data_IF_840432800546
#
_entry.id   IF_840432800546
#
_cell.length_a   1.000
_cell.length_b   1.000
_cell.length_c   1.000
_cell.angle_alpha   90.00
_cell.angle_beta   90.00
_cell.angle_gamma   90.00
#
_symmetry.space_group_name_H-M   'P 1'
#
loop_
_entity.id
_entity.type
_entity.pdbx_description
1 polymer ?
#
# COMPACT_ATOMS: atom_id res chain seq x y z
N UNK A 1 42.00 -8.28 13.41
CA UNK A 1 41.33 -9.06 12.66
C UNK A 1 39.39 -8.51 12.86
N UNK A 2 38.94 -7.53 11.76
CA UNK A 2 37.36 -7.73 12.03
C UNK A 2 36.72 -8.67 11.57
N UNK A 3 35.96 -9.42 12.19
CA UNK A 3 34.38 -9.72 11.31
C UNK A 3 33.72 -10.04 12.30
N UNK A 4 32.21 -10.18 12.32
CA UNK A 4 31.24 -9.28 11.06
C UNK A 4 30.18 -9.90 11.60
N UNK A 5 29.46 -9.01 12.27
CA UNK A 5 27.61 -9.08 12.82
C UNK A 5 26.67 -8.03 12.22
N UNK A 6 26.15 -7.57 10.92
CA UNK A 6 25.02 -6.88 10.98
C UNK A 6 23.95 -7.45 11.36
N UNK A 7 22.79 -6.44 12.25
CA UNK A 7 21.70 -6.74 12.94
C UNK A 7 20.63 -5.52 12.01
N UNK A 8 19.55 -6.76 11.54
CA UNK A 8 18.31 -5.99 10.58
C UNK A 8 17.39 -5.47 11.76
N UNK A 9 16.70 -4.46 12.14
CA UNK A 9 15.35 -4.10 12.40
C UNK A 9 14.59 -5.31 11.69
N UNK A 10 13.85 -6.19 12.76
CA UNK A 10 12.97 -6.87 12.04
C UNK A 10 11.40 -6.90 12.29
N UNK A 11 11.10 -7.04 11.38
CA UNK A 11 9.87 -7.17 11.55
C UNK A 11 9.53 -8.44 12.52
N UNK A 12 8.64 -8.14 13.42
CA UNK A 12 8.73 -9.90 14.44
C UNK A 12 7.76 -10.84 13.76
N UNK A 13 8.38 -12.02 12.93
CA UNK A 13 7.63 -12.78 12.22
C UNK A 13 7.22 -14.10 13.24
N UNK A 14 6.35 -14.08 13.84
CA UNK A 14 6.20 -15.49 14.54
C UNK A 14 5.46 -16.68 13.61
N UNK A 15 6.55 -17.32 13.68
CA UNK A 15 6.22 -19.03 13.52
C UNK A 15 5.80 -19.58 14.16
N UNK A 16 4.25 -19.97 14.25
CA UNK A 16 3.21 -20.36 15.09
C UNK A 16 3.06 -22.03 15.73
N UNK A 17 4.81 -22.28 15.54
CA UNK A 17 5.41 -23.77 16.18
C UNK A 17 6.82 -23.46 17.08
N UNK A 18 7.07 -22.45 17.24
CA UNK A 18 8.01 -22.26 17.89
C UNK A 18 7.72 -21.21 18.90
N UNK A 19 7.34 -21.70 20.39
CA UNK A 19 7.42 -22.11 21.63
C UNK A 19 7.58 -23.24 22.00
N UNK A 20 9.26 -23.25 22.08
CA UNK A 20 10.29 -24.12 22.86
C UNK A 20 11.28 -23.61 22.74
N UNK A 21 11.87 -23.22 23.60
CA UNK A 21 12.94 -22.93 24.11
C UNK A 21 13.22 -21.86 24.95
N UNK A 22 12.54 -21.62 26.32
CA UNK A 22 13.20 -20.78 27.77
C UNK A 22 12.70 -21.29 28.59
N UNK A 23 13.11 -22.36 29.93
CA UNK A 23 13.19 -22.57 30.88
C UNK A 23 12.48 -21.50 31.55
N UNK A 24 11.51 -21.46 32.36
CA UNK A 24 11.37 -20.87 33.93
C UNK A 24 10.11 -21.71 34.18
N UNK A 25 9.94 -22.29 35.39
CA UNK A 25 8.72 -22.91 36.36
C UNK A 25 7.87 -22.31 36.49
N UNK A 26 6.31 -22.40 36.15
CA UNK A 26 5.63 -22.88 37.82
C UNK A 26 4.15 -23.18 36.89
N UNK A 27 3.68 -24.48 37.99
CA UNK A 27 2.19 -24.89 37.58
C UNK A 27 1.68 -25.51 36.67
N UNK A 28 1.96 -26.47 36.98
CA UNK A 28 0.66 -27.63 36.27
C UNK A 28 -0.33 -27.25 36.58
N UNK A 29 -1.20 -27.46 35.63
CA UNK A 29 -2.73 -27.73 35.12
C UNK A 29 -2.71 -28.63 33.70
N UNK A 30 -3.30 -29.37 33.75
CA UNK A 30 -3.26 -30.23 33.06
C UNK A 30 -4.80 -29.82 31.94
N UNK A 31 -4.67 -29.43 30.64
CA UNK A 31 -5.77 -29.05 29.81
C UNK A 31 -5.88 -30.57 28.91
N UNK A 32 -6.60 -31.75 28.45
CA UNK A 32 -6.39 -32.60 27.78
C UNK A 32 -6.92 -32.10 25.98
N UNK A 33 -6.41 -32.15 25.14
CA UNK A 33 -7.13 -32.20 23.77
C UNK A 33 -7.57 -33.19 23.34
N UNK A 34 -9.38 -32.61 23.68
CA UNK A 34 -10.35 -33.43 23.04
C UNK A 34 -10.34 -33.15 21.63
N UNK A 35 -10.39 -35.08 21.05
CA UNK A 35 -10.36 -34.86 19.35
C UNK A 35 -11.47 -34.06 18.50
N UNK A 36 -11.04 -34.04 17.52
CA UNK A 36 -12.07 -34.10 16.15
C UNK A 36 -13.90 -35.04 16.15
N UNK A 37 -14.77 -34.04 16.72
CA UNK A 37 -15.85 -33.83 16.10
C UNK A 37 -17.09 -33.05 16.85
N UNK A 38 -17.26 -32.03 15.14
CA UNK A 38 -18.02 -31.10 15.33
C UNK A 38 -18.40 -29.59 14.82
N UNK A 39 -17.79 -29.78 13.21
CA UNK A 39 -18.54 -28.81 12.58
C UNK A 39 -19.65 -29.55 11.59
N UNK A 40 -20.44 -29.82 12.03
CA UNK A 40 -21.90 -29.45 11.02
C UNK A 40 -23.24 -29.15 11.68
N UNK A 41 -23.16 -28.65 12.48
CA UNK A 41 -24.64 -28.26 13.18
C UNK A 41 -24.51 -26.38 13.78
N UNK A 42 -23.99 -25.81 12.76
CA UNK A 42 -23.70 -24.13 13.11
C UNK A 42 -24.33 -23.51 11.81
N UNK A 43 -24.87 -24.30 11.28
CA UNK A 43 -25.67 -23.70 9.78
C UNK A 43 -26.94 -23.91 9.81
N UNK A 44 -27.77 -24.33 10.94
CA UNK A 44 -29.26 -24.53 10.90
C UNK A 44 -29.56 -23.36 12.31
N UNK A 45 -28.84 -22.89 12.89
CA UNK A 45 -29.18 -21.85 14.09
C UNK A 45 -28.73 -20.64 13.20
N UNK A 46 -28.03 -19.78 12.34
CA UNK A 46 -28.31 -18.88 11.41
C UNK A 46 -29.66 -18.69 10.45
N UNK A 47 -30.23 -19.69 10.61
CA UNK A 47 -31.56 -19.05 9.40
C UNK A 47 -32.59 -18.78 10.32
N UNK A 48 -32.93 -18.95 11.37
CA UNK A 48 -33.78 -18.50 12.13
C UNK A 48 -34.09 -17.08 12.84
N UNK A 49 -32.85 -16.27 12.65
CA UNK A 49 -33.06 -15.01 13.08
C UNK A 49 -32.95 -14.23 11.89
N UNK A 50 -33.71 -14.49 10.85
CA UNK A 50 -33.64 -13.33 9.76
C UNK A 50 -34.65 -12.89 8.89
N UNK A 51 -35.50 -13.55 10.18
CA UNK A 51 -37.03 -13.03 9.92
C UNK A 51 -38.16 -12.54 11.01
N UNK A 52 -37.70 -11.44 11.58
CA UNK A 52 -38.43 -10.64 12.04
C UNK A 52 -37.68 -9.29 12.37
N UNK A 53 -37.99 -8.41 12.04
CA UNK A 53 -38.64 -6.71 12.02
C UNK A 53 -38.38 -5.56 11.02
N UNK A 54 -39.64 -5.84 10.64
CA UNK A 54 -39.77 -4.50 9.83
C UNK A 54 -41.29 -3.81 10.73
N UNK A 55 -40.71 -2.89 11.50
CA UNK A 55 -42.18 -1.84 11.59
C UNK A 55 -41.51 -0.46 11.88
N UNK A 56 -42.14 0.76 11.07
CA UNK A 56 -41.61 1.39 10.85
C UNK A 56 -41.87 2.73 11.93
N UNK A 57 -40.72 3.73 12.04
CA UNK A 57 -41.13 5.02 12.33
C UNK A 57 -40.63 5.72 12.12
N UNK A 58 -41.50 6.63 11.08
CA UNK A 58 -41.21 8.29 10.72
C UNK A 58 -40.42 9.06 11.29
N UNK A 59 -39.07 9.39 11.15
CA UNK A 59 -38.54 10.92 11.66
C UNK A 59 -37.62 11.46 10.58
N UNK A 60 -38.27 12.51 9.77
CA UNK A 60 -36.91 13.30 8.45
C UNK A 60 -36.35 13.89 9.52
N UNK A 61 -34.90 13.56 9.34
CA UNK A 61 -34.01 14.72 10.00
C UNK A 61 -33.02 14.82 8.81
N UNK A 62 -32.35 15.92 8.26
CA UNK A 62 -31.61 16.12 7.19
C UNK A 62 -30.00 15.69 7.85
N UNK A 63 -29.40 14.60 7.11
CA UNK A 63 -27.89 14.28 7.22
C UNK A 63 -27.43 14.31 6.01
N UNK A 64 -26.98 15.39 5.62
CA UNK A 64 -26.27 15.98 4.09
C UNK A 64 -24.75 16.30 4.38
N UNK A 65 -24.62 16.38 5.71
CA UNK A 65 -22.69 16.35 5.91
C UNK A 65 -22.13 15.54 6.40
N UNK A 66 -22.77 14.59 6.60
CA UNK A 66 -21.62 13.02 7.21
C UNK A 66 -21.68 12.05 6.30
N UNK A 67 -22.23 11.83 5.34
CA UNK A 67 -22.55 10.55 4.19
C UNK A 67 -21.41 11.33 3.51
N UNK A 68 -21.32 12.44 2.68
CA UNK A 68 -20.33 12.65 1.69
C UNK A 68 -18.52 12.69 1.88
N UNK A 69 -18.56 12.92 3.42
CA UNK A 69 -17.68 13.18 3.95
C UNK A 69 -17.01 11.41 4.42
N UNK A 70 -17.77 10.19 4.34
CA UNK A 70 -17.38 9.17 4.39
C UNK A 70 -16.75 8.61 3.08
N UNK A 71 -17.81 8.95 2.18
CA UNK A 71 -17.53 8.25 0.50
C UNK A 71 -16.13 9.43 -0.01
N UNK A 72 -16.05 10.52 0.20
CA UNK A 72 -14.62 10.56 -0.13
C UNK A 72 -13.81 10.25 1.10
N UNK A 73 -13.73 10.33 1.77
CA UNK A 73 -12.53 9.07 2.08
C UNK A 73 -12.40 8.05 1.79
N UNK A 74 -13.07 7.07 1.49
CA UNK A 74 -13.56 5.67 0.93
C UNK A 74 -12.41 5.85 -0.10
N UNK A 75 -13.20 6.84 -1.48
CA UNK A 75 -12.28 7.32 -2.22
C UNK A 75 -10.76 7.12 -2.32
N UNK A 76 -11.02 8.52 -1.21
CA UNK A 76 -9.33 8.64 -0.72
C UNK A 76 -8.29 7.50 -0.47
N UNK A 77 -8.56 6.64 0.40
CA UNK A 77 -8.65 5.39 0.80
C UNK A 77 -7.83 4.83 -0.53
N UNK A 78 -8.80 4.57 -1.58
CA UNK A 78 -8.88 2.96 -2.85
C UNK A 78 -7.48 4.22 -3.74
N UNK A 79 -7.47 5.47 -3.93
CA UNK A 79 -6.76 6.12 -4.56
C UNK A 79 -5.01 5.87 -4.12
N UNK A 80 -5.10 6.16 -2.65
CA UNK A 80 -3.83 6.03 -2.04
C UNK A 80 -3.61 4.28 -2.16
N UNK A 81 -4.01 4.00 -2.03
CA UNK A 81 -4.47 1.92 -1.55
C UNK A 81 -4.09 1.67 -3.49
N UNK A 82 -4.13 2.23 -4.12
CA UNK A 82 -3.84 2.29 -5.98
C UNK A 82 -2.21 2.40 -6.13
N UNK A 83 -2.22 3.62 -5.54
CA UNK A 83 -0.97 4.25 -6.42
C UNK A 83 0.31 3.62 -5.20
N UNK A 84 -0.12 3.27 -3.91
CA UNK A 84 1.04 2.54 -3.51
C UNK A 84 1.14 1.23 -3.62
N UNK A 85 0.06 0.74 -4.09
CA UNK A 85 0.42 -1.00 -4.98
C UNK A 85 1.31 -0.76 -5.95
N UNK A 86 1.19 0.49 -6.68
CA UNK A 86 2.16 0.22 -7.82
C UNK A 86 3.80 0.63 -7.48
N UNK A 87 3.92 1.60 -6.96
CA UNK A 87 4.79 1.36 -5.68
C UNK A 87 5.38 -0.02 -5.45
N UNK A 88 4.43 -0.70 -4.46
CA UNK A 88 5.36 -2.03 -3.65
C UNK A 88 4.98 -3.43 -4.97
N UNK A 89 4.70 -3.13 -5.87
CA UNK A 89 4.89 -4.61 -7.04
C UNK A 89 5.61 -3.95 -8.42
N UNK A 90 5.36 -2.54 -8.27
CA UNK A 90 6.51 -2.16 -9.94
C UNK A 90 7.69 -1.41 -9.97
N UNK A 91 7.99 -0.40 -8.27
CA UNK A 91 8.77 0.39 -8.20
C UNK A 91 10.32 -0.47 -7.52
N UNK A 92 11.27 0.48 -8.31
CA UNK A 92 12.62 0.09 -7.54
C UNK A 92 13.13 1.22 -6.74
N UNK A 93 14.67 0.68 -6.48
CA UNK A 93 15.18 1.52 -5.58
C UNK A 93 16.10 2.76 -6.33
N UNK A 94 15.23 3.95 -6.92
CA UNK A 94 16.16 5.22 -7.52
C UNK A 94 16.63 5.69 -6.87
N UNK A 95 17.57 5.23 -5.97
CA UNK A 95 18.55 5.99 -4.63
C UNK A 95 20.44 5.47 -5.55
N UNK A 96 20.27 3.96 -6.01
CA UNK A 96 21.08 2.79 -6.69
C UNK A 96 21.09 2.12 -7.93
N UNK A 97 19.65 2.00 -8.28
CA UNK A 97 19.58 1.84 -9.73
C UNK A 97 19.23 2.64 -10.83
N UNK A 98 19.84 2.61 -12.01
CA UNK A 98 19.52 3.61 -13.26
C UNK A 98 19.15 2.87 -14.30
N UNK A 99 19.04 1.68 -14.15
CA UNK A 99 18.20 0.77 -15.47
C UNK A 99 17.19 0.49 -14.59
N UNK A 100 16.28 1.04 -15.50
CA UNK A 100 14.40 0.55 -15.19
C UNK A 100 14.05 -0.99 -15.43
N UNK A 101 14.98 -1.56 -16.40
CA UNK A 101 14.65 -2.78 -17.03
C UNK A 101 15.17 -3.88 -16.42
N UNK A 102 15.99 -3.59 -15.80
CA UNK A 102 16.88 -4.60 -14.99
C UNK A 102 16.89 -4.47 -13.38
N UNK A 103 16.26 -3.32 -12.99
CA UNK A 103 16.19 -2.89 -11.60
C UNK A 103 15.33 -4.18 -10.67
N UNK A 104 15.59 -4.50 -9.68
CA UNK A 104 15.16 -5.24 -9.09
C UNK A 104 13.93 -4.87 -8.10
N UNK A 105 12.62 -5.50 -8.09
CA UNK A 105 11.19 -5.18 -7.65
C UNK A 105 10.81 -6.15 -6.21
N UNK A 106 11.37 -5.56 -5.51
CA UNK A 106 11.59 -6.80 -4.37
C UNK A 106 9.94 -5.98 -2.90
N UNK A 107 9.19 -4.64 -3.26
CA UNK A 107 9.10 -3.45 -2.29
C UNK A 107 7.43 -5.01 -1.61
N UNK A 108 7.30 -5.71 -2.45
CA UNK A 108 5.88 -6.42 -2.09
C UNK A 108 6.53 -7.58 -0.91
N UNK A 109 7.34 -8.17 -0.71
CA UNK A 109 8.58 -8.70 0.51
C UNK A 109 9.34 -7.86 1.55
N UNK A 110 9.58 -6.78 1.05
CA UNK A 110 10.03 -5.74 2.38
C UNK A 110 9.92 -4.57 1.50
N UNK A 111 10.48 -3.65 2.91
CA UNK A 111 10.35 -2.34 2.81
C UNK A 111 11.76 -1.91 1.95
N UNK A 112 12.37 -0.63 0.89
CA UNK A 112 13.45 -0.22 0.94
C UNK A 112 14.82 -0.95 1.54
N UNK A 113 15.83 -1.58 1.33
CA UNK A 113 16.77 -1.26 2.07
C UNK A 113 18.26 -1.08 1.29
N UNK A 114 19.27 -0.63 1.60
CA UNK A 114 19.21 0.40 3.44
C UNK A 114 17.77 1.22 3.46
N UNK A 115 17.00 1.71 4.41
CA UNK A 115 15.89 2.10 4.69
C UNK A 115 16.16 3.51 4.39
N UNK A 116 15.34 4.65 4.02
CA UNK A 116 15.47 5.95 3.91
C UNK A 116 16.20 6.80 4.95
N UNK A 117 17.31 7.27 4.66
CA UNK A 117 17.89 8.35 5.74
C UNK A 117 17.29 9.30 6.39
N UNK A 118 16.05 9.59 5.70
CA UNK A 118 15.06 10.22 6.27
C UNK A 118 13.68 10.04 5.32
N UNK A 119 12.58 10.57 6.22
CA UNK A 119 11.65 10.52 6.11
C UNK A 119 11.65 11.61 4.91
N UNK A 120 10.17 11.43 4.08
CA UNK A 120 9.78 12.39 3.03
C UNK A 120 9.00 13.33 4.14
N UNK A 121 9.44 14.74 4.48
CA UNK A 121 9.13 15.81 5.81
C UNK A 121 7.76 16.22 5.44
N UNK A 122 7.52 16.44 4.11
CA UNK A 122 5.95 16.65 4.15
C UNK A 122 4.32 15.45 4.49
N UNK A 123 5.11 14.45 4.00
CA UNK A 123 4.37 13.27 4.56
C UNK A 123 4.09 12.84 6.05
N UNK A 124 5.68 13.22 6.72
CA UNK A 124 5.89 12.95 7.84
C UNK A 124 4.82 14.42 8.72
N UNK A 125 5.09 15.10 8.33
CA UNK A 125 4.25 16.43 8.87
C UNK A 125 2.81 16.20 8.93
N UNK A 126 1.85 15.43 7.78
CA UNK A 126 0.42 15.24 8.07
C UNK A 126 0.05 14.01 8.10
N UNK A 127 0.92 12.87 8.18
CA UNK A 127 0.84 11.39 8.52
C UNK A 127 1.61 11.02 9.70
N UNK A 128 1.81 12.03 10.76
CA UNK A 128 2.52 12.24 12.05
C UNK A 128 1.45 11.95 12.86
N UNK A 129 0.57 13.42 12.05
CA UNK A 129 -0.41 14.08 13.11
C UNK A 129 -1.70 13.42 13.81
N UNK A 130 -2.47 12.89 12.52
CA UNK A 130 -3.61 11.53 12.43
C UNK A 130 -3.89 11.07 11.25
N UNK A 131 -4.57 10.09 11.06
CA UNK A 131 -4.74 9.21 9.95
C UNK A 131 -6.02 10.00 9.45
N UNK A 132 -6.43 10.71 9.82
CA UNK A 132 -6.89 12.10 8.36
C UNK A 132 -6.44 13.03 8.23
N UNK A 133 -5.33 13.38 9.03
CA UNK A 133 -5.06 14.24 8.52
C UNK A 133 -3.71 13.72 6.80
N UNK A 134 -3.45 12.68 7.51
CA UNK A 134 -2.24 11.94 6.62
C UNK A 134 -3.41 11.81 5.01
N UNK A 135 -4.63 11.25 5.23
CA UNK A 135 -5.40 10.63 3.94
C UNK A 135 -5.89 11.95 3.35
N UNK A 136 -6.28 13.09 4.07
CA UNK A 136 -6.52 14.46 3.27
C UNK A 136 -5.16 14.78 2.24
N UNK A 137 -4.07 14.58 3.23
CA UNK A 137 -2.69 14.92 2.32
C UNK A 137 -2.86 14.30 1.56
N UNK A 138 -2.36 12.70 1.46
CA UNK A 138 -1.80 11.83 0.58
C UNK A 138 -2.82 12.08 -1.10
N UNK A 139 -4.21 11.80 -0.74
CA UNK A 139 -5.42 12.38 -1.64
C UNK A 139 -5.08 13.49 -2.83
N UNK A 140 -5.02 14.52 -1.94
CA UNK A 140 -4.59 16.20 -2.48
C UNK A 140 -3.56 16.03 -3.38
N UNK A 141 -2.44 15.42 -2.49
CA UNK A 141 -1.20 15.19 -3.38
C UNK A 141 -1.92 14.33 -4.92
N UNK A 142 -2.19 13.31 -4.74
CA UNK A 142 -2.47 12.25 -5.92
C UNK A 142 -3.60 13.49 -6.88
N UNK A 143 -4.16 13.86 -6.41
CA UNK A 143 -5.15 14.34 -7.60
C UNK A 143 -4.23 15.51 -8.71
N UNK A 144 -2.62 15.18 -8.54
CA UNK A 144 -1.90 16.09 -9.36
C UNK A 144 -1.17 14.62 -10.31
N UNK A 145 -1.32 13.62 -9.64
CA UNK A 145 -0.29 12.54 -10.66
C UNK A 145 -1.01 12.18 -11.99
N UNK A 146 -0.52 11.60 -12.85
CA UNK A 146 -0.55 11.31 -14.68
C UNK A 146 -1.44 10.12 -14.43
N UNK A 147 -0.74 8.77 -13.43
CA UNK A 147 -1.14 7.40 -13.45
C UNK A 147 -2.36 7.30 -11.94
N UNK A 148 -3.30 7.70 -12.39
CA UNK A 148 -4.66 7.70 -11.46
C UNK A 148 -5.70 6.35 -11.72
N UNK A 149 -5.91 5.85 -10.59
CA UNK A 149 -6.68 4.80 -10.29
C UNK A 149 -8.25 4.55 -10.99
N UNK A 150 -8.64 5.85 -11.49
CA UNK A 150 -9.91 5.95 -12.06
C UNK A 150 -9.56 5.73 -13.69
N UNK A 151 -8.70 6.19 -13.87
CA UNK A 151 -7.47 6.07 -15.57
C UNK A 151 -7.07 4.21 -15.68
N UNK A 152 -7.26 3.47 -14.48
CA UNK A 152 -6.39 2.01 -14.96
C UNK A 152 -7.53 0.91 -15.78
N UNK A 153 -6.97 0.53 -16.57
CA UNK A 153 -7.91 -0.30 -17.57
C UNK A 153 -8.57 -1.52 -16.33
N UNK A 154 -8.16 -1.62 -15.59
CA UNK A 154 -9.25 -2.88 -14.96
C UNK A 154 -10.04 -2.29 -14.20
N UNK A 155 -10.08 -1.04 -13.70
CA UNK A 155 -10.83 -0.47 -12.95
C UNK A 155 -12.26 0.26 -13.89
N UNK A 156 -11.65 0.87 -15.23
CA UNK A 156 -12.49 1.10 -16.51
C UNK A 156 -13.32 0.07 -16.56
N UNK A 157 -12.94 -0.93 -16.85
CA UNK A 157 -13.36 -2.65 -17.62
C UNK A 157 -14.37 -3.02 -16.28
N UNK A 158 -14.39 -2.37 -14.89
CA UNK A 158 -15.00 -2.70 -14.02
C UNK A 158 -16.45 -2.02 -14.09
N UNK A 159 -15.93 -0.49 -14.16
CA UNK A 159 -17.00 0.56 -13.85
C UNK A 159 -18.29 0.26 -15.08
N UNK A 160 -17.17 0.26 -16.35
CA UNK A 160 -18.10 -0.17 -17.67
C UNK A 160 -18.98 -1.85 -17.84
N UNK A 161 -18.56 -2.55 -16.59
CA UNK A 161 -19.11 -3.96 -17.24
C UNK A 161 -18.26 -4.42 -18.38
N UNK A 162 -17.87 -3.87 -18.75
CA UNK A 162 -16.93 -4.70 -19.96
C UNK A 162 -16.24 -5.80 -20.34
N UNK A 163 -16.70 -6.84 -20.91
CA UNK A 163 -16.04 -8.21 -21.15
C UNK A 163 -14.95 -7.90 -22.47
N UNK A 164 -14.39 -9.09 -22.07
CA UNK A 164 -12.76 -9.11 -23.08
C UNK A 164 -13.40 -8.97 -24.51
N UNK A 165 -14.25 -9.91 -24.80
CA UNK A 165 -14.68 -10.53 -26.21
C UNK A 165 -15.56 -10.11 -26.67
N UNK A 166 -16.28 -8.68 -25.82
CA UNK A 166 -16.92 -8.20 -26.33
C UNK A 166 -17.06 -6.53 -26.69
N UNK A 167 -15.31 -6.20 -26.03
CA UNK A 167 -15.18 -4.77 -25.64
C UNK A 167 -13.83 -4.43 -25.76
N UNK A 168 -13.26 -5.17 -26.85
CA UNK A 168 -11.79 -5.54 -26.74
C UNK A 168 -11.08 -4.31 -27.80
N UNK A 169 -11.84 -3.43 -28.59
CA UNK A 169 -11.16 -2.41 -29.13
C UNK A 169 -11.20 -1.24 -28.17
N UNK A 170 -12.30 -0.73 -27.22
CA UNK A 170 -12.70 -0.20 -26.19
C UNK A 170 -11.40 -0.36 -24.40
N UNK A 171 -11.37 -1.69 -24.52
CA UNK A 171 -10.42 -2.17 -23.82
C UNK A 171 -8.49 -1.87 -24.17
N UNK A 172 -8.63 -1.68 -25.44
CA UNK A 172 -6.77 -1.74 -25.85
C UNK A 172 -6.96 0.03 -25.81
N UNK A 173 -7.77 0.57 -26.22
CA UNK A 173 -8.06 2.07 -26.20
C UNK A 173 -7.32 2.90 -24.80
N UNK A 174 -7.97 2.08 -23.98
CA UNK A 174 -8.22 3.06 -22.38
C UNK A 174 -6.65 2.36 -21.95
N UNK A 175 -6.28 0.83 -21.97
CA UNK A 175 -5.19 0.11 -21.73
C UNK A 175 -3.93 1.09 -22.38
N UNK A 176 -4.03 1.42 -23.64
CA UNK A 176 -3.13 2.29 -24.15
C UNK A 176 -2.78 3.59 -23.96
N UNK A 177 -3.72 4.32 -23.22
CA UNK A 177 -3.66 5.74 -22.27
C UNK A 177 -3.34 5.52 -21.05
N UNK A 178 -3.65 4.06 -20.46
CA UNK A 178 -3.23 3.90 -19.22
C UNK A 178 -1.59 4.04 -19.08
N UNK A 179 -0.97 3.24 -19.86
CA UNK A 179 0.34 2.90 -19.83
C UNK A 179 0.52 4.35 -20.18
N UNK A 180 0.49 5.11 -21.07
CA UNK A 180 1.35 6.65 -21.46
C UNK A 180 1.34 7.48 -20.52
N UNK A 181 -0.34 7.39 -19.45
CA UNK A 181 0.38 7.53 -18.29
C UNK A 181 1.17 7.28 -17.07
N UNK A 182 1.53 6.14 -17.31
CA UNK A 182 2.04 5.47 -16.66
C UNK A 182 3.62 5.63 -16.70
N UNK A 183 3.71 5.61 -17.76
CA UNK A 183 5.31 6.44 -18.72
C UNK A 183 5.34 8.07 -18.17
N UNK A 184 4.54 8.86 -18.33
CA UNK A 184 4.61 10.20 -17.78
C UNK A 184 5.00 10.22 -16.38
N UNK A 185 4.32 8.86 -15.35
CA UNK A 185 4.02 9.39 -14.18
C UNK A 185 5.30 8.81 -13.93
N UNK A 186 5.99 7.78 -14.41
CA UNK A 186 7.53 7.35 -13.99
C UNK A 186 8.69 8.29 -14.61
N UNK A 187 8.67 9.43 -15.83
CA UNK A 187 9.49 10.25 -16.22
C UNK A 187 9.54 11.51 -15.85
N UNK A 188 8.43 12.47 -15.47
CA UNK A 188 8.13 13.83 -14.96
C UNK A 188 7.86 13.40 -13.34
N UNK A 189 7.06 12.89 -12.71
CA UNK A 189 6.92 12.39 -11.89
C UNK A 189 5.76 13.71 -11.26
N UNK A 190 4.94 14.37 -11.82
CA UNK A 190 4.19 15.22 -11.44
C UNK A 190 3.20 14.55 -10.30
N UNK A 191 3.12 15.70 -9.33
CA UNK A 191 3.04 16.84 -9.04
C UNK A 191 4.51 16.90 -7.87
N UNK A 192 5.33 15.52 -7.98
CA UNK A 192 6.83 15.50 -7.21
C UNK A 192 7.66 16.62 -7.94
N UNK A 193 9.03 17.00 -7.44
CA UNK A 193 9.83 17.94 -7.94
C UNK A 193 10.94 16.68 -8.71
N UNK A 194 10.46 15.17 -9.18
CA UNK A 194 10.87 14.71 -10.14
C UNK A 194 10.72 12.98 -9.05
N UNK A 195 11.17 12.14 -9.91
CA UNK A 195 11.33 10.66 -9.58
C UNK A 195 11.98 10.15 -8.62
N UNK A 196 12.84 10.98 -8.21
CA UNK A 196 13.47 10.47 -6.75
C UNK A 196 12.38 10.82 -5.99
N UNK A 197 11.88 12.14 -5.73
CA UNK A 197 11.28 13.06 -4.08
C UNK A 197 10.39 11.85 -4.65
N UNK A 198 9.34 12.09 -5.35
CA UNK A 198 8.52 10.89 -5.42
C UNK A 198 8.56 9.20 -5.34
N UNK A 199 9.53 9.02 -5.36
CA UNK A 199 9.86 7.52 -4.84
C UNK A 199 10.21 7.52 -2.88
N UNK A 200 11.03 8.77 -2.69
CA UNK A 200 10.72 8.76 -1.27
C UNK A 200 9.76 9.15 -0.39
N UNK A 201 8.36 9.99 -1.31
CA UNK A 201 7.28 10.22 -0.21
C UNK A 201 6.58 8.60 -0.71
N UNK A 202 6.22 7.87 -2.04
CA UNK A 202 5.88 6.48 -1.94
C UNK A 202 6.40 5.87 -0.60
N UNK A 203 7.56 5.89 -0.60
CA UNK A 203 8.03 4.68 0.32
C UNK A 203 7.75 5.37 1.98
N UNK A 204 7.46 6.71 2.23
CA UNK A 204 7.66 7.11 3.48
C UNK A 204 5.73 7.00 4.24
N UNK A 205 4.82 7.15 2.89
CA UNK A 205 3.39 7.09 2.71
C UNK A 205 3.00 5.36 2.90
N UNK A 206 3.85 4.40 2.05
CA UNK A 206 3.80 3.04 2.69
C UNK A 206 4.24 2.62 3.64
N UNK A 207 5.10 3.44 4.88
CA UNK A 207 5.47 3.11 6.21
C UNK A 207 4.46 4.09 6.58
N UNK A 208 3.86 4.83 6.72
CA UNK A 208 2.22 5.57 7.78
C UNK A 208 0.95 4.63 7.20
N UNK A 209 0.60 4.73 6.06
CA UNK A 209 -0.23 3.55 5.82
C UNK A 209 -0.28 2.62 6.27
N UNK A 210 1.13 1.54 5.97
CA UNK A 210 1.25 0.30 7.16
C UNK A 210 0.85 0.13 8.17
N UNK A 211 1.65 1.09 8.65
CA UNK A 211 1.73 1.87 10.27
C UNK A 211 -0.06 1.65 10.60
N UNK A 212 -0.70 2.47 10.36
CA UNK A 212 -2.45 2.50 10.18
C UNK A 212 -3.24 1.66 9.78
N UNK A 213 -2.52 0.52 9.18
CA UNK A 213 -2.92 -1.02 8.86
C UNK A 213 -2.92 -1.81 10.35
N UNK A 214 -1.91 -1.76 10.66
CA UNK A 214 -1.22 -2.77 11.62
C UNK A 214 -2.07 -1.85 12.77
N UNK A 215 -2.47 -0.69 13.17
CA UNK A 215 -3.22 -0.03 14.19
C UNK A 215 -4.70 -0.70 14.34
N UNK A 216 -4.65 -1.09 13.04
CA UNK A 216 -6.18 -1.73 12.68
C UNK A 216 -7.49 -0.41 12.63
N UNK A 217 -6.61 0.66 12.01
CA UNK A 217 -7.54 2.12 11.93
C UNK A 217 -8.76 1.48 10.94
N UNK A 218 -10.22 1.58 11.89
CA UNK A 218 -11.25 1.33 11.21
C UNK A 218 -11.75 1.72 10.24
N UNK A 219 -11.26 2.70 9.63
CA UNK A 219 -11.39 3.21 8.30
C UNK A 219 -10.50 2.60 6.86
N UNK A 220 -9.70 1.72 7.64
CA UNK A 220 -8.90 1.14 6.60
C UNK A 220 -9.40 -0.81 6.54
N UNK A 221 -10.37 -0.53 7.18
CA UNK A 221 -10.80 -2.49 7.39
C UNK A 221 -11.52 -2.89 5.99
N UNK A 222 -11.86 -2.12 5.43
CA UNK A 222 -12.71 -2.73 4.14
C UNK A 222 -12.30 -1.41 2.87
N UNK A 223 -12.12 -1.80 1.39
CA UNK A 223 -11.94 -0.93 0.71
C UNK A 223 -13.60 -1.00 -0.03
N UNK A 224 -13.92 -1.73 0.24
CA UNK A 224 -15.57 -1.60 -0.28
C UNK A 224 -15.24 -2.14 -1.99
N UNK A 225 -14.20 -2.53 -2.39
CA UNK A 225 -13.66 -2.56 -3.98
C UNK A 225 -12.52 -3.55 -4.33
N UNK A 226 -12.40 -4.32 -5.67
CA UNK A 226 -11.89 -5.38 -5.48
C UNK A 226 -10.10 -4.67 -5.34
N UNK A 227 -9.54 -5.01 -5.11
CA UNK A 227 -7.86 -4.20 -4.95
C UNK A 227 -6.66 -5.43 -4.84
N UNK A 228 -7.30 -6.41 -6.09
CA UNK A 228 -6.50 -7.41 -6.44
C UNK A 228 -6.00 -7.28 -7.87
N UNK A 229 -4.88 -6.57 -7.57
CA UNK A 229 -4.21 -6.03 -8.97
C UNK A 229 -2.77 -4.87 -8.55
N UNK A 230 -1.58 -5.04 -9.35
CA UNK A 230 -0.62 -4.50 -8.81
C UNK A 230 -0.53 -2.91 -9.59
N UNK A 231 -1.57 -2.59 -9.91
CA UNK A 231 -1.72 -0.73 -10.33
C UNK A 231 -0.92 -0.83 -11.38
N UNK A 232 -0.95 -1.47 -12.84
CA UNK A 232 -0.07 -1.63 -13.89
C UNK A 232 -1.12 -1.85 -15.00
N UNK A 233 -1.71 -0.88 -15.52
CA UNK A 233 -3.06 -1.35 -16.35
C UNK A 233 -2.84 -2.68 -16.08
N UNK A 234 -3.45 -2.93 -17.60
CA UNK A 234 -4.20 -4.40 -17.79
C UNK A 234 -2.88 -5.31 -17.65
N UNK A 235 -2.83 -6.21 -17.41
CA UNK A 235 -2.26 -7.38 -17.65
C UNK A 235 -2.69 -8.19 -18.77
N UNK A 236 -2.28 -8.77 -20.05
CA UNK A 236 -2.60 -9.62 -20.39
C UNK A 236 -2.38 -11.21 -20.25
N UNK A 237 -1.65 -11.44 -19.45
CA UNK A 237 -2.05 -12.82 -18.89
C UNK A 237 -2.66 -13.40 -18.04
N UNK A 238 -2.56 -12.25 -16.91
CA UNK A 238 -3.69 -12.70 -16.14
C UNK A 238 -4.52 -11.86 -16.16
N UNK A 239 -4.92 -10.75 -16.88
CA UNK A 239 -6.46 -10.02 -16.85
C UNK A 239 -6.60 -8.70 -16.18
N UNK A 240 -7.77 -8.57 -15.98
CA UNK A 240 -8.31 -7.34 -14.40
C UNK A 240 -7.61 -7.76 -13.17
N UNK A 241 -7.13 -8.85 -13.00
CA UNK A 241 -7.37 -9.09 -11.80
C UNK A 241 -6.34 -10.66 -11.54
N UNK A 242 -5.56 -10.31 -10.40
CA UNK A 242 -4.59 -11.52 -10.19
C UNK A 242 -4.37 -12.99 -9.51
N UNK A 243 -5.88 -13.21 -9.11
CA UNK A 243 -6.24 -14.30 -8.43
C UNK A 243 -5.57 -14.53 -7.13
N UNK A 244 -4.96 -13.17 -6.59
CA UNK A 244 -3.84 -13.50 -5.38
C UNK A 244 -4.65 -13.46 -4.19
N UNK A 245 -4.31 -14.77 -3.57
CA UNK A 245 -5.21 -15.48 -2.64
C UNK A 245 -4.82 -14.30 -1.10
N UNK A 246 -3.77 -13.46 -1.31
CA UNK A 246 -3.87 -12.43 -0.24
C UNK A 246 -4.92 -11.74 -0.15
N UNK A 247 -5.72 -11.24 -0.84
CA UNK A 247 -6.38 -10.61 -1.53
C UNK A 247 -7.70 -11.21 -1.48
N UNK A 248 -8.52 -10.78 0.04
CA UNK A 248 -10.16 -10.48 -0.47
C UNK A 248 -10.82 -9.77 0.73
N UNK A 249 -11.34 -8.45 -0.07
CA UNK A 249 -11.84 -7.65 0.98
C UNK A 249 -12.91 -8.21 2.17
N UNK A 250 -14.15 -9.43 1.60
CA UNK A 250 -14.52 -10.13 2.89
C UNK A 250 -13.75 -10.05 4.06
N UNK A 251 -12.46 -10.03 3.98
CA UNK A 251 -11.44 -9.86 5.64
C UNK A 251 -10.97 -9.04 5.77
N UNK A 252 -11.51 -8.58 6.62
CA UNK A 252 -10.92 -6.92 7.41
C UNK A 252 -9.00 -6.91 7.37
N UNK A 253 -8.60 -5.66 6.60
CA UNK A 253 -7.51 -4.92 6.15
C UNK A 253 -7.11 -5.60 5.33
N UNK A 254 -7.26 -7.43 4.94
CA UNK A 254 -6.63 -7.56 3.74
C UNK A 254 -6.37 -6.50 2.49
N UNK A 255 -7.15 -5.99 1.98
CA UNK A 255 -6.50 -4.84 0.84
C UNK A 255 -5.88 -3.61 1.05
N UNK A 256 -5.75 -3.69 2.60
CA UNK A 256 -5.06 -2.55 3.27
C UNK A 256 -3.40 -3.17 3.42
N UNK A 257 -3.65 -4.61 4.07
CA UNK A 257 -2.25 -5.21 4.12
C UNK A 257 -1.56 -5.29 2.75
N UNK A 258 -2.57 -5.99 1.72
CA UNK A 258 -1.90 -6.13 0.05
C UNK A 258 -1.27 -4.34 -0.73
N UNK A 259 -1.95 -3.51 -0.45
CA UNK A 259 -1.87 -2.28 -0.53
C UNK A 259 -0.69 -1.63 -0.11
N UNK A 260 -0.20 -1.51 1.21
CA UNK A 260 0.66 -0.52 2.07
C UNK A 260 1.64 -1.38 2.69
N UNK A 261 1.65 -3.19 3.03
CA UNK A 261 2.77 -3.72 3.86
C UNK A 261 3.40 -4.25 2.95
N UNK A 262 4.68 -4.44 2.96
CA UNK A 262 5.19 -5.49 2.42
C UNK A 262 4.55 -6.97 3.27
N UNK A 263 4.93 -8.53 2.26
CA UNK A 263 4.62 -9.39 3.12
C UNK A 263 5.90 -10.38 3.20
N UNK A 264 6.30 -10.21 4.00
CA UNK A 264 7.77 -11.19 4.13
C UNK A 264 7.70 -12.82 4.22
N UNK A 265 6.28 -12.83 4.98
CA UNK A 265 6.34 -14.21 4.68
C UNK A 265 5.12 -14.82 3.18
N UNK A 266 4.92 -13.74 2.10
CA UNK A 266 4.55 -14.72 1.15
C UNK A 266 5.74 -13.53 0.26
N UNK A 267 6.88 -14.46 -0.50
CA UNK A 267 7.65 -13.42 -0.85
C UNK A 267 7.57 -14.15 -2.38
N UNK A 268 6.47 -13.76 -3.18
CA UNK A 268 6.00 -13.73 -4.17
C UNK A 268 5.39 -12.98 -5.12
N UNK A 269 5.31 -12.61 -5.94
CA UNK A 269 4.28 -11.25 -6.54
C UNK A 269 2.91 -11.79 -6.65
N UNK A 270 3.02 -13.46 -7.76
CA UNK A 270 1.83 -13.69 -8.26
C UNK A 270 1.72 -14.74 -7.10
N UNK A 271 0.84 -15.20 -6.26
CA UNK A 271 0.60 -15.63 -5.35
C UNK A 271 -1.26 -16.66 -5.45
N UNK A 272 -1.35 -17.14 -6.48
CA UNK A 272 -2.83 -17.83 -6.54
C UNK A 272 -3.36 -18.76 -5.27
N UNK A 273 -2.52 -19.11 -4.77
CA UNK A 273 -2.33 -20.39 -3.46
C UNK A 273 -1.42 -19.75 -2.41
N UNK A 274 -2.25 -19.58 -1.25
CA UNK A 274 -1.42 -19.42 0.47
C UNK A 274 -0.38 -20.71 0.36
N UNK A 275 -0.20 -21.64 -0.33
CA UNK A 275 0.04 -22.84 -0.18
C UNK A 275 1.64 -22.38 -1.04
N UNK A 276 1.98 -21.39 -2.26
CA UNK A 276 2.84 -21.35 -2.78
C UNK A 276 3.88 -20.32 -1.94
N UNK A 277 3.18 -19.85 -1.04
CA UNK A 277 3.88 -18.73 -0.39
C UNK A 277 5.12 -19.56 0.78
N UNK A 278 3.73 -20.50 1.52
CA UNK A 278 4.36 -21.25 2.46
C UNK A 278 5.43 -22.08 1.97
N UNK A 279 5.25 -22.63 0.98
CA UNK A 279 6.61 -23.86 0.43
C UNK A 279 7.58 -22.74 -0.63
N UNK A 280 7.88 -21.63 -0.47
CA UNK A 280 8.77 -20.41 -1.04
C UNK A 280 9.68 -20.50 -0.25
N UNK A 281 11.31 -21.04 -0.69
CA UNK A 281 12.31 -21.38 -0.29
C UNK A 281 12.88 -19.56 0.19
N UNK A 282 12.18 -18.80 0.01
CA UNK A 282 12.35 -17.41 0.48
C UNK A 282 11.45 -17.13 2.19
N UNK A 283 10.46 -17.80 2.28
CA UNK A 283 9.64 -17.70 3.34
C UNK A 283 10.65 -17.82 4.41
N UNK A 284 10.42 -17.03 5.37
CA UNK A 284 11.53 -17.07 7.01
C UNK A 284 11.32 -18.15 7.90
N UNK A 285 10.11 -18.47 7.35
CA UNK A 285 10.03 -20.15 8.15
C UNK A 285 10.30 -21.28 7.64
N UNK A 286 10.94 -21.13 6.28
CA UNK A 286 11.17 -22.46 5.53
C UNK A 286 12.07 -22.94 5.69
N UNK A 287 13.21 -23.10 6.21
CA UNK A 287 14.33 -23.55 6.34
C UNK A 287 13.89 -24.39 7.61
N UNK A 288 13.57 -23.83 8.46
CA UNK A 288 13.20 -24.21 10.43
C UNK A 288 11.82 -25.15 10.27
N UNK A 289 11.33 -25.20 9.53
CA UNK A 289 10.03 -25.77 9.39
C UNK A 289 10.17 -26.83 8.30
N UNK A 290 9.33 -28.35 8.41
CA UNK A 290 9.15 -29.12 7.92
C UNK A 290 7.78 -28.40 6.83
N UNK A 291 7.63 -29.01 5.51
CA UNK A 291 6.62 -29.19 4.98
C UNK A 291 5.29 -29.40 5.60
N UNK A 292 4.49 -28.51 5.45
CA UNK A 292 2.70 -28.26 6.54
C UNK A 292 3.48 -27.69 7.53
N UNK A 293 4.92 -27.03 8.41
CA UNK A 293 4.67 -26.40 9.48
C UNK A 293 5.06 -25.10 9.63
N UNK A 294 4.97 -24.48 8.01
CA UNK A 294 6.07 -23.47 7.57
C UNK A 294 5.01 -21.76 7.50
N UNK A 295 4.28 -21.88 8.77
CA UNK A 295 2.85 -20.83 8.59
C UNK A 295 3.82 -19.82 9.01
N UNK A 296 3.76 -18.51 9.26
CA UNK A 296 4.50 -17.34 8.59
C UNK A 296 3.44 -16.39 8.81
N UNK A 297 3.37 -15.55 9.99
CA UNK A 297 2.09 -14.29 10.27
C UNK A 297 3.08 -13.23 10.98
N UNK A 298 2.75 -12.45 10.46
CA UNK A 298 3.76 -10.94 10.62
C UNK A 298 2.65 -10.29 12.18
N UNK A 299 3.03 -10.05 13.29
CA UNK A 299 2.01 -9.92 14.01
C UNK A 299 2.03 -8.41 13.66
N UNK A 300 0.52 -7.69 13.76
CA UNK A 300 0.79 -6.58 13.59
C UNK A 300 0.39 -6.03 14.88
N UNK A 301 0.37 -6.69 16.02
CA UNK A 301 -0.14 -5.83 17.34
C UNK A 301 1.45 -5.49 17.99
N UNK A 302 2.67 -5.72 17.47
CA UNK A 302 3.99 -5.97 17.84
C UNK A 302 4.62 -5.02 17.20
N UNK A 303 4.51 -5.11 16.16
CA UNK A 303 5.24 -4.17 14.87
C UNK A 303 4.45 -2.45 14.84
N UNK A 304 4.11 -2.19 16.14
CA UNK A 304 3.14 -1.06 16.06
C UNK A 304 4.08 0.69 16.56
N UNK A 305 5.06 0.35 16.68
CA UNK A 305 6.09 1.58 17.24
C UNK A 305 6.67 2.08 15.71
N UNK A 306 6.02 3.25 15.68
CA UNK A 306 6.66 3.89 14.79
C UNK A 306 8.35 4.53 14.38
N UNK A 307 8.69 4.80 15.83
CA UNK A 307 9.56 5.26 16.06
C UNK A 307 11.36 4.55 15.88
N UNK A 308 10.91 3.46 15.11
CA UNK A 308 12.22 2.67 15.19
C UNK A 308 12.72 3.27 13.00
N UNK A 309 12.05 4.53 12.94
CA UNK A 309 12.26 5.33 12.07
C UNK A 309 12.40 6.79 12.13
N UNK A 310 14.03 7.22 12.46
CA UNK A 310 14.36 8.32 13.17
C UNK A 310 13.99 9.80 11.99
N UNK A 311 13.56 10.71 12.83
CA UNK A 311 13.27 12.28 12.21
C UNK A 311 14.51 12.24 11.60
N UNK A 312 14.21 13.73 10.58
CA UNK A 312 15.05 14.68 10.42
C UNK A 312 16.06 15.16 11.35
N UNK A 313 17.48 15.29 11.16
CA UNK A 313 18.47 15.82 11.56
C UNK A 313 18.82 14.28 12.84
N UNK A 314 18.16 12.93 12.92
CA UNK A 314 18.50 12.42 14.06
C UNK A 314 18.90 11.09 13.19
N UNK A 315 19.84 10.01 13.72
CA UNK A 315 20.31 8.89 13.28
C UNK A 315 19.54 7.53 14.30
N UNK A 316 19.39 6.39 13.62
CA UNK A 316 19.06 5.30 14.47
C UNK A 316 20.33 4.58 15.03
N UNK A 317 20.61 4.62 16.18
CA UNK A 317 21.06 4.18 17.16
C UNK A 317 21.00 2.42 17.78
N UNK A 318 22.20 1.60 17.07
CA UNK A 318 21.42 0.24 17.40
C UNK A 318 21.72 -0.10 18.98
N UNK A 319 22.61 0.57 18.75
CA UNK A 319 23.15 -0.18 20.42
C UNK A 319 22.15 0.63 21.53
N UNK A 320 21.74 2.03 21.80
CA UNK A 320 20.30 2.32 22.68
C UNK A 320 18.90 1.96 22.46
N UNK A 321 19.17 1.89 20.75
CA UNK A 321 17.72 1.40 20.57
C UNK A 321 17.00 2.93 20.19
N UNK A 322 17.41 4.06 19.93
CA UNK A 322 17.50 5.12 20.11
C UNK A 322 17.98 5.99 18.83
N UNK A 323 16.38 7.10 18.60
CA UNK A 323 17.24 7.84 17.55
C UNK A 323 18.16 9.15 18.27
N UNK A 324 19.70 8.95 17.55
CA UNK A 324 20.56 10.06 18.35
C UNK A 324 20.63 11.58 17.57
N UNK A 325 20.46 12.72 17.82
CA UNK A 325 20.31 13.82 17.16
C UNK A 325 21.97 13.87 16.26
N UNK A 326 22.25 13.89 15.13
CA UNK A 326 23.26 14.11 14.09
C UNK A 326 23.34 15.58 13.96
N UNK A 327 24.14 16.43 14.66
CA UNK A 327 24.57 17.54 14.14
C UNK A 327 24.57 18.54 12.53
N UNK A 328 25.06 17.51 11.81
CA UNK A 328 25.71 17.26 10.57
C UNK A 328 24.43 17.41 9.61
N UNK A 329 23.19 16.55 10.25
CA UNK A 329 22.27 16.33 9.18
C UNK A 329 20.97 17.61 10.04
N UNK A 330 21.16 18.12 11.51
CA UNK A 330 20.64 19.33 11.61
C UNK A 330 20.99 20.53 11.00
N UNK A 331 22.23 20.77 10.88
CA UNK A 331 22.99 21.97 10.60
C UNK A 331 22.48 22.09 8.83
N UNK A 332 21.97 20.89 8.35
CA UNK A 332 21.62 21.05 6.29
C UNK A 332 20.32 22.04 6.84
N UNK A 333 20.48 23.21 6.87
CA UNK A 333 19.25 23.78 6.01
C UNK A 333 19.16 23.36 4.33
N UNK A 334 17.52 22.90 4.16
CA UNK A 334 17.33 22.87 3.30
C UNK A 334 16.41 24.10 2.54
N UNK A 335 17.20 24.89 1.71
CA UNK A 335 16.92 26.18 0.91
C UNK A 335 15.91 25.64 -0.10
N UNK A 336 14.85 26.41 0.40
CA UNK A 336 13.63 26.29 -0.82
C UNK A 336 14.43 27.06 -1.99
N UNK A 337 14.32 26.26 -2.59
CA UNK A 337 14.53 26.99 -4.04
C UNK A 337 13.03 28.00 -4.13
N UNK A 338 12.98 29.15 -3.57
CA UNK A 338 12.00 30.11 -4.24
C UNK A 338 11.79 30.09 -5.44
N UNK A 339 11.03 29.15 -6.58
CA UNK A 339 10.77 29.49 -7.64
C UNK A 339 10.58 30.93 -8.08
N UNK A 340 11.67 31.21 -8.94
CA UNK A 340 11.84 32.88 -9.25
C UNK A 340 10.48 33.52 -9.98
N UNK A 341 10.43 34.61 -9.68
CA UNK A 341 9.33 34.90 -10.42
C UNK A 341 8.75 34.63 -11.99
N UNK A 342 10.05 34.47 -12.54
CA UNK A 342 10.54 34.03 -14.20
C UNK A 342 10.13 32.76 -14.18
N UNK A 343 10.29 31.45 -13.35
CA UNK A 343 9.54 30.06 -13.33
C UNK A 343 8.31 29.96 -13.08
N UNK A 344 7.98 31.09 -12.03
CA UNK A 344 6.33 31.19 -12.19
C UNK A 344 5.65 31.72 -13.29
N UNK A 345 5.88 32.76 -14.25
CA UNK A 345 6.04 33.32 -15.49
C UNK A 345 5.97 32.05 -16.81
N UNK A 346 7.08 30.96 -16.58
CA UNK A 346 7.36 30.20 -17.88
C UNK A 346 6.04 29.14 -17.17
N UNK A 347 5.54 29.02 -16.05
CA UNK A 347 4.45 27.59 -16.10
C UNK A 347 3.10 28.17 -16.50
N UNK A 348 3.16 29.79 -16.15
CA UNK A 348 1.71 30.16 -16.21
C UNK A 348 1.43 30.69 -18.08
N UNK A 349 3.09 30.57 -18.87
CA UNK A 349 3.05 30.71 -20.10
C UNK A 349 2.63 29.87 -20.70
N UNK A 350 3.09 28.21 -20.30
CA UNK A 350 3.07 27.06 -20.76
C UNK A 350 1.68 26.52 -20.38
N UNK A 351 0.64 27.19 -19.54
CA UNK A 351 -0.53 26.90 -19.73
C UNK A 351 -1.20 27.23 -20.18
N UNK A 352 -0.78 28.50 -20.48
CA UNK A 352 -1.73 29.58 -21.62
C UNK A 352 -1.51 28.75 -23.00
N UNK A 353 -0.35 28.19 -23.47
CA UNK A 353 0.11 27.57 -24.66
C UNK A 353 -0.75 26.69 -24.62
N UNK A 354 -1.03 25.53 -23.36
CA UNK A 354 -1.56 24.40 -23.60
C UNK A 354 -2.80 24.62 -24.24
N UNK A 355 -3.77 25.52 -23.41
CA UNK A 355 -5.02 26.00 -23.83
C UNK A 355 -5.15 26.43 -24.91
N UNK A 356 -4.63 27.03 -25.87
CA UNK A 356 -4.67 27.34 -27.42
C UNK A 356 -4.21 26.19 -28.10
N UNK A 357 -3.88 25.50 -27.56
CA UNK A 357 -3.09 24.08 -28.43
C UNK A 357 -4.03 23.19 -28.55
N UNK A 358 -5.02 23.19 -27.11
CA UNK A 358 -6.01 22.49 -27.23
C UNK A 358 -7.44 22.63 -27.79
N UNK A 359 -7.54 24.04 -27.81
CA UNK A 359 -8.64 24.40 -28.48
C UNK A 359 -8.37 24.49 -29.72
N UNK A 360 -7.39 24.71 -30.89
CA UNK A 360 -6.80 24.94 -31.74
C UNK A 360 -7.53 22.71 -32.60
N UNK A 361 -7.86 21.85 -31.61
CA UNK A 361 -7.37 20.65 -32.26
C UNK A 361 -9.52 20.26 -31.91
N UNK A 362 -10.29 21.05 -31.19
CA UNK A 362 -11.37 21.17 -31.32
C UNK A 362 -12.34 21.76 -32.29
N UNK A 363 -11.81 22.75 -33.58
CA UNK A 363 -12.49 23.28 -34.65
C UNK A 363 -12.47 22.44 -35.59
N UNK A 364 -11.40 21.36 -36.25
CA UNK A 364 -11.57 20.71 -37.53
C UNK A 364 -12.52 19.73 -37.09
N UNK A 365 -14.12 19.49 -37.36
CA UNK A 365 -15.15 18.90 -37.92
C UNK A 365 -15.94 19.99 -38.13
N UNK A 366 -16.59 20.49 -39.34
CA UNK A 366 -17.60 20.86 -39.77
C UNK A 366 -17.24 21.00 -41.44
#
# INVERSE_FOLDING_TARGET
>A
MINNINTITLLFISCILCDNIFNTSIGTEEITYASSKGIQDFSQILKEKFVTNNSETTAASASSGTEVDIDELRENIRDIGYYLRSHKFNEYDRRYETNSTTAERIYFKTFPRPPLRSLHWEVHKYCESSFMECVNYLAKKLRGVAARRTDDTSIVMMKQHWKWKTNTAQIEQVDEECKKNKKLDDHIADPFEGPLERYQWRVTASYFMCWYTMKKTPELKRFHEKCDNFANCLDYNYGPYNDDARVDDLFDFSCALYSFCPNPCCPLKYANMMNDCLNSPENPCYRQNNVGQRACEADLEQNSEFRCICHWGYIWDEDSRECLSSMALSALKLKRKEKTKIEMMKLTLWEKIKNIIFWRKGSSSN
#
